data_IF_855194947334
#
_entry.id   IF_855194947334
#
_cell.length_a   1.000
_cell.length_b   1.000
_cell.length_c   1.000
_cell.angle_alpha   90.00
_cell.angle_beta   90.00
_cell.angle_gamma   90.00
#
_symmetry.space_group_name_H-M   'P 1'
#
loop_
_entity.id
_entity.type
_entity.pdbx_description
1 polymer ?
#
# COMPACT_ATOMS: atom_id res chain seq x y z
N UNK A 1 -25.66 -67.81 -16.27
CA UNK A 1 -26.12 -66.95 -16.10
C UNK A 1 -25.03 -65.89 -15.45
N UNK A 2 -23.84 -65.71 -16.27
CA UNK A 2 -22.37 -64.94 -15.81
C UNK A 2 -22.32 -64.25 -16.81
N UNK A 3 -22.05 -63.70 -18.03
CA UNK A 3 -22.23 -62.72 -18.99
C UNK A 3 -23.16 -61.15 -18.95
N UNK A 4 -24.14 -61.21 -17.98
CA UNK A 4 -25.26 -60.27 -18.21
C UNK A 4 -24.07 -59.00 -16.70
N UNK A 5 -24.13 -59.95 -16.04
CA UNK A 5 -23.17 -59.15 -14.41
C UNK A 5 -22.01 -58.42 -15.31
N UNK A 6 -20.77 -58.97 -16.04
CA UNK A 6 -19.75 -58.30 -16.86
C UNK A 6 -20.25 -57.22 -17.60
N UNK A 7 -21.23 -57.06 -18.69
CA UNK A 7 -22.05 -56.50 -19.57
C UNK A 7 -21.96 -55.19 -18.62
N UNK A 8 -22.89 -55.33 -17.74
CA UNK A 8 -23.53 -54.30 -16.73
C UNK A 8 -22.21 -53.40 -15.79
N UNK A 9 -21.09 -54.16 -15.30
CA UNK A 9 -19.94 -53.39 -14.87
C UNK A 9 -19.07 -52.82 -16.18
N UNK A 10 -18.94 -53.33 -17.44
CA UNK A 10 -18.27 -52.54 -18.32
C UNK A 10 -19.25 -51.32 -18.79
N UNK A 11 -20.34 -51.42 -18.42
CA UNK A 11 -21.21 -49.80 -19.34
C UNK A 11 -20.86 -48.57 -17.53
N UNK A 12 -20.85 -49.23 -16.53
CA UNK A 12 -20.18 -48.50 -15.30
C UNK A 12 -19.15 -48.00 -15.35
N UNK A 13 -18.57 -48.60 -15.80
CA UNK A 13 -16.99 -48.30 -15.90
C UNK A 13 -16.76 -47.32 -17.52
N UNK A 14 -17.27 -47.44 -18.22
CA UNK A 14 -17.41 -45.73 -19.68
C UNK A 14 -18.44 -44.96 -18.97
N UNK A 15 -19.79 -45.00 -18.07
CA UNK A 15 -19.84 -43.88 -17.46
C UNK A 15 -19.04 -43.03 -16.73
N UNK A 16 -17.98 -43.60 -15.90
CA UNK A 16 -16.92 -43.36 -14.86
C UNK A 16 -15.94 -42.46 -15.51
N UNK A 17 -15.44 -43.49 -16.81
CA UNK A 17 -14.55 -42.79 -17.47
C UNK A 17 -15.14 -41.44 -18.22
N UNK A 18 -16.21 -41.59 -18.94
CA UNK A 18 -16.71 -40.30 -19.64
C UNK A 18 -16.81 -39.30 -18.30
N UNK A 19 -17.04 -39.88 -16.87
CA UNK A 19 -17.67 -38.36 -16.15
C UNK A 19 -16.18 -37.69 -15.63
N UNK A 20 -14.86 -38.39 -15.75
CA UNK A 20 -13.80 -37.80 -15.29
C UNK A 20 -13.34 -37.44 -16.58
N UNK A 21 -13.76 -37.49 -17.76
CA UNK A 21 -13.22 -37.33 -19.00
C UNK A 21 -13.67 -35.86 -19.19
N UNK A 22 -14.75 -35.71 -18.84
CA UNK A 22 -15.35 -34.26 -18.93
C UNK A 22 -15.25 -32.91 -17.49
N UNK A 23 -14.73 -33.74 -16.59
CA UNK A 23 -14.73 -33.00 -15.28
C UNK A 23 -12.83 -32.37 -15.28
N UNK A 24 -12.01 -33.19 -15.55
CA UNK A 24 -10.30 -32.74 -15.65
C UNK A 24 -10.51 -31.89 -16.34
N UNK A 25 -10.78 -31.26 -17.47
CA UNK A 25 -10.22 -29.78 -18.37
C UNK A 25 -10.78 -28.56 -17.39
N UNK A 26 -12.16 -28.90 -16.99
CA UNK A 26 -12.63 -27.69 -15.97
C UNK A 26 -11.78 -27.32 -14.76
N UNK A 27 -11.10 -28.31 -14.06
CA UNK A 27 -10.57 -28.60 -12.50
C UNK A 27 -9.00 -27.37 -13.09
N UNK A 28 -8.43 -27.87 -14.65
CA UNK A 28 -7.31 -27.34 -14.77
C UNK A 28 -7.62 -25.40 -15.57
N UNK A 29 -8.37 -25.22 -15.65
CA UNK A 29 -8.48 -23.74 -16.00
C UNK A 29 -9.27 -23.45 -14.75
N UNK A 30 -9.54 -23.34 -13.99
CA UNK A 30 -10.03 -22.96 -12.54
C UNK A 30 -9.00 -22.43 -12.15
N UNK A 31 -7.79 -23.63 -11.78
CA UNK A 31 -6.65 -23.20 -10.96
C UNK A 31 -5.68 -22.05 -11.67
N UNK A 32 -5.54 -21.63 -13.00
CA UNK A 32 -4.95 -20.57 -13.31
C UNK A 32 -5.78 -19.33 -13.42
N UNK A 33 -7.00 -19.67 -13.68
CA UNK A 33 -7.45 -18.27 -13.12
C UNK A 33 -6.97 -18.01 -11.68
N UNK A 34 -7.18 -18.55 -10.83
CA UNK A 34 -7.27 -18.24 -9.60
C UNK A 34 -5.93 -17.68 -9.47
N UNK A 35 -4.55 -18.50 -9.90
CA UNK A 35 -3.30 -18.10 -9.28
C UNK A 35 -3.24 -16.18 -10.63
N UNK A 36 -3.54 -16.05 -11.00
CA UNK A 36 -3.80 -14.54 -11.78
C UNK A 36 -4.48 -13.70 -11.15
N UNK A 37 -5.86 -13.67 -10.04
CA UNK A 37 -6.61 -12.92 -9.83
C UNK A 37 -6.02 -12.26 -8.19
N UNK A 38 -4.99 -13.18 -7.82
CA UNK A 38 -4.23 -12.78 -6.17
C UNK A 38 -3.20 -12.33 -6.01
N UNK A 39 -2.33 -11.39 -7.00
CA UNK A 39 -1.82 -10.48 -7.19
C UNK A 39 -2.01 -8.74 -6.97
N UNK A 40 -2.44 -8.43 -5.98
CA UNK A 40 -2.53 -7.52 -5.28
C UNK A 40 -1.39 -6.52 -5.60
N UNK A 41 -1.67 -5.08 -5.68
CA UNK A 41 -0.91 -4.16 -6.20
C UNK A 41 -0.34 -3.67 -4.36
N UNK A 42 0.81 -4.14 -3.92
CA UNK A 42 1.64 -3.93 -2.51
C UNK A 42 2.24 -2.29 -2.90
N UNK A 43 1.72 -0.95 -3.07
CA UNK A 43 2.16 0.23 -2.78
C UNK A 43 2.42 0.71 -1.08
N UNK A 44 3.74 0.58 -0.98
CA UNK A 44 4.82 1.28 -0.12
C UNK A 44 5.47 3.02 0.01
N UNK A 45 4.98 3.72 0.58
CA UNK A 45 5.51 4.99 0.45
C UNK A 45 6.33 5.61 1.76
N UNK A 46 7.68 5.51 1.32
CA UNK A 46 8.33 5.77 2.02
C UNK A 46 8.65 7.58 2.73
N UNK A 47 8.59 8.40 3.87
CA UNK A 47 8.89 9.51 3.90
C UNK A 47 10.25 9.62 4.21
N UNK A 48 10.87 10.34 3.61
CA UNK A 48 12.79 10.74 3.64
C UNK A 48 12.71 12.04 4.39
N UNK A 49 13.22 11.78 5.90
CA UNK A 49 13.65 13.24 6.82
C UNK A 49 14.71 13.55 6.80
N UNK A 50 15.05 14.77 6.19
CA UNK A 50 16.58 15.22 6.34
C UNK A 50 16.29 16.14 7.41
N UNK A 51 17.31 16.14 8.63
CA UNK A 51 17.58 17.56 9.16
C UNK A 51 18.78 17.83 8.71
N UNK A 52 18.79 19.68 8.61
CA UNK A 52 20.34 20.17 8.52
C UNK A 52 20.19 21.58 9.75
N UNK A 53 21.47 21.63 10.09
CA UNK A 53 21.56 22.06 11.24
C UNK A 53 21.74 23.96 10.26
N UNK A 54 20.90 24.89 11.43
CA UNK A 54 20.33 25.88 10.20
C UNK A 54 22.27 26.37 10.10
N UNK A 55 22.02 27.54 9.01
CA UNK A 55 23.17 27.80 8.35
C UNK A 55 23.43 29.73 8.84
N UNK A 56 22.68 30.11 9.52
CA UNK A 56 22.13 31.53 9.63
C UNK A 56 21.49 31.52 10.97
N UNK A 57 21.87 32.40 11.75
CA UNK A 57 21.39 33.18 13.50
C UNK A 57 20.97 33.96 13.20
N UNK A 58 19.54 34.38 13.37
CA UNK A 58 18.73 35.68 13.65
C UNK A 58 18.94 36.11 15.15
N UNK A 59 19.40 37.37 15.53
CA UNK A 59 19.85 37.69 16.21
C UNK A 59 18.65 38.98 16.64
N UNK A 60 17.99 39.40 16.89
CA UNK A 60 17.01 40.51 17.55
C UNK A 60 17.44 41.28 18.55
N UNK A 61 17.97 42.39 18.27
CA UNK A 61 18.59 43.65 19.07
C UNK A 61 17.18 44.62 19.08
N UNK A 62 16.73 45.11 20.47
CA UNK A 62 16.12 46.69 20.72
C UNK A 62 16.99 47.39 21.59
N UNK A 63 16.46 48.41 21.33
CA UNK A 63 17.06 49.38 22.78
C UNK A 63 15.82 50.57 23.49
N UNK A 64 15.58 49.43 24.57
CA UNK A 64 14.33 50.21 25.20
C UNK A 64 14.96 51.75 25.72
N UNK A 65 14.47 52.89 25.48
CA UNK A 65 14.60 54.13 25.64
C UNK A 65 13.64 55.04 26.49
N UNK A 66 13.20 55.29 27.96
CA UNK A 66 12.52 56.06 28.81
C UNK A 66 12.43 57.36 28.75
N UNK A 67 11.60 58.15 29.06
CA UNK A 67 11.59 59.93 28.70
C UNK A 67 9.98 60.06 29.62
N UNK A 68 10.22 61.49 29.86
CA UNK A 68 8.90 61.86 30.00
C UNK A 68 7.73 61.90 29.13
N UNK A 69 8.12 62.09 27.80
CA UNK A 69 7.63 62.20 26.85
C UNK A 69 7.81 61.13 25.78
N UNK A 70 6.89 60.41 24.68
CA UNK A 70 6.90 59.70 23.74
C UNK A 70 8.17 60.35 22.44
N UNK A 71 8.41 61.74 22.90
CA UNK A 71 9.05 62.93 21.74
C UNK A 71 10.21 62.95 22.42
N UNK A 72 10.65 62.41 23.37
CA UNK A 72 12.25 62.99 24.13
C UNK A 72 12.44 61.37 23.78
N UNK A 73 11.56 60.38 24.20
CA UNK A 73 11.97 58.49 24.52
C UNK A 73 12.82 58.71 22.87
N UNK A 74 11.86 58.96 22.09
CA UNK A 74 12.07 58.83 20.40
C UNK A 74 13.68 59.46 20.00
N UNK A 75 13.64 60.75 20.63
CA UNK A 75 14.95 61.22 19.82
C UNK A 75 16.27 60.91 20.70
N UNK A 76 15.98 60.24 21.91
CA UNK A 76 17.31 59.67 22.64
C UNK A 76 17.73 58.48 22.68
N UNK A 77 16.74 57.58 21.86
CA UNK A 77 16.69 56.23 21.51
C UNK A 77 17.24 56.49 19.78
N UNK A 78 16.87 57.33 19.03
CA UNK A 78 18.10 57.74 17.69
C UNK A 78 19.28 57.61 17.97
N UNK A 79 20.08 58.24 19.34
CA UNK A 79 21.12 58.47 19.49
C UNK A 79 21.72 57.47 20.24
N UNK A 80 21.15 56.24 20.34
CA UNK A 80 21.70 54.76 21.33
C UNK A 80 22.40 54.23 20.39
#
# INVERSE_FOLDING_TARGET
MRGIKMKKHSVILMILALFTLLIVPNTAQSQDLAKNNEKGTLTARGTAVQTFPPDTATITLAVQTEAKTASEASAQNVRK
#
